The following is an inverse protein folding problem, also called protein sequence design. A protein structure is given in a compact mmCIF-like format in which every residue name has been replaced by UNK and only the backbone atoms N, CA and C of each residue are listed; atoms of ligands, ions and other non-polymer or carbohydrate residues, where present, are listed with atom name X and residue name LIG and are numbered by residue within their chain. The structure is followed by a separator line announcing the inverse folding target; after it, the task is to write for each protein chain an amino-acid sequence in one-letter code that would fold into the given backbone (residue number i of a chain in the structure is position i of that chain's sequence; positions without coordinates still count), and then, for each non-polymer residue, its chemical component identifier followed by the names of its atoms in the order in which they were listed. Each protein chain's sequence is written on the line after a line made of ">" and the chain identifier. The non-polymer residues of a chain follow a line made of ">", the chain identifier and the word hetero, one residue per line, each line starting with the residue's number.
data_IF_907817863770
#
_entry.id   IF_907817863770
#
_cell.length_a   1.000
_cell.length_b   1.000
_cell.length_c   1.000
_cell.angle_alpha   90.00
_cell.angle_beta   90.00
_cell.angle_gamma   90.00
#
_symmetry.space_group_name_H-M   'P 1'
#
loop_
_entity.id
_entity.type
_entity.pdbx_description
1 polymer ?
#
# COMPACT_ATOMS: atom_id res chain seq x y z
N UNK A 1 9.66 -11.23 10.16
CA UNK A 1 7.96 -11.98 10.77
C UNK A 1 7.59 -10.87 9.97
N UNK A 2 6.41 -10.68 9.21
CA UNK A 2 5.44 -10.02 8.91
C UNK A 2 4.15 -10.07 9.42
N UNK A 3 3.77 -9.15 9.79
CA UNK A 3 2.21 -9.06 10.29
C UNK A 3 1.40 -7.98 9.74
N UNK A 4 0.29 -8.06 9.40
CA UNK A 4 -0.46 -7.49 9.02
C UNK A 4 -2.27 -7.15 9.31
N UNK A 5 -2.23 -5.86 9.51
CA UNK A 5 -3.53 -5.30 10.53
C UNK A 5 -4.44 -4.77 9.44
N UNK A 6 -5.58 -5.04 9.65
CA UNK A 6 -6.63 -5.25 8.63
C UNK A 6 -7.93 -3.94 9.74
N UNK A 7 -8.03 -2.86 8.61
CA UNK A 7 -8.67 -1.90 9.68
C UNK A 7 -9.98 -1.45 8.54
N UNK A 8 -11.37 -2.02 8.67
CA UNK A 8 -12.38 -1.59 7.15
C UNK A 8 -13.19 -0.34 8.09
N UNK A 9 -12.89 0.72 7.11
CA UNK A 9 -13.73 1.88 7.22
C UNK A 9 -14.93 2.17 6.24
N UNK A 10 -16.06 2.74 6.14
CA UNK A 10 -16.67 3.08 5.39
C UNK A 10 -16.64 3.38 4.44
N UNK A 11 -15.65 3.49 3.55
CA UNK A 11 -14.94 4.29 2.22
C UNK A 11 -13.77 3.60 1.68
N UNK A 12 -13.04 2.79 2.54
CA UNK A 12 -12.10 2.13 2.39
C UNK A 12 -11.26 0.93 3.36
N UNK A 13 -10.57 0.24 2.89
CA UNK A 13 -9.83 -0.53 4.19
C UNK A 13 -8.09 0.07 3.91
N UNK A 14 -8.03 -0.06 5.33
CA UNK A 14 -6.70 0.15 5.85
C UNK A 14 -5.91 -0.84 6.26
N UNK A 15 -4.98 -1.24 5.49
CA UNK A 15 -3.74 -2.38 5.23
C UNK A 15 -2.40 -1.99 5.81
N UNK A 16 -1.97 -1.87 7.22
CA UNK A 16 -0.61 -1.84 7.51
C UNK A 16 -0.41 -2.82 8.06
N UNK A 17 1.05 -3.15 6.77
CA UNK A 17 2.21 -4.35 7.28
C UNK A 17 3.40 -4.19 8.25
N UNK A 18 3.76 -4.84 9.11
CA UNK A 18 4.78 -4.48 10.28
C UNK A 18 5.58 -5.61 10.03
N UNK A 19 6.82 -4.76 9.92
CA UNK A 19 7.72 -6.05 9.23
C UNK A 19 8.65 -5.65 8.05
N UNK A 20 9.55 -6.21 7.70
CA UNK A 20 10.32 -5.99 6.22
C UNK A 20 9.44 -6.46 5.08
N UNK A 21 9.42 -6.01 3.91
CA UNK A 21 9.06 -6.18 2.74
C UNK A 21 9.58 -6.48 1.95
N UNK A 22 10.06 -8.20 1.89
CA UNK A 22 10.83 -8.94 0.86
C UNK A 22 10.81 -10.03 0.20
N UNK A 23 11.31 -10.54 -0.29
CA UNK A 23 11.42 -12.00 -1.10
C UNK A 23 10.56 -13.14 -0.26
N UNK A 24 10.75 -13.14 1.38
CA UNK A 24 10.43 -13.96 1.98
C UNK A 24 8.87 -13.60 2.63
N UNK A 25 8.58 -13.02 2.83
CA UNK A 25 7.55 -12.65 3.39
C UNK A 25 6.59 -11.61 2.26
N UNK A 26 6.70 -11.39 0.70
CA UNK A 26 6.00 -11.01 -0.43
C UNK A 26 4.49 -11.65 -0.37
N UNK A 27 5.04 -13.18 -0.12
CA UNK A 27 3.74 -13.88 -0.61
C UNK A 27 2.32 -13.24 0.08
N UNK A 28 2.74 -13.12 1.47
CA UNK A 28 1.68 -13.02 2.71
C UNK A 28 1.02 -11.68 2.50
N UNK A 29 1.66 -10.61 1.64
CA UNK A 29 1.49 -9.59 1.65
C UNK A 29 0.70 -9.32 0.20
N UNK A 30 1.07 -10.27 -0.59
CA UNK A 30 0.36 -10.30 -1.72
C UNK A 30 -0.89 -10.94 -1.41
N UNK A 31 -0.94 -11.77 -0.64
CA UNK A 31 -2.12 -12.71 -0.59
C UNK A 31 -3.45 -11.62 0.11
N UNK A 32 -2.93 -10.73 1.12
CA UNK A 32 -3.86 -10.20 1.90
C UNK A 32 -4.14 -9.01 0.51
N UNK A 33 -3.53 -8.11 -0.08
CA UNK A 33 -3.62 -7.50 -1.16
C UNK A 33 -4.70 -8.04 -1.88
N UNK A 34 -4.87 -9.24 -2.44
CA UNK A 34 -5.59 -9.27 -3.04
C UNK A 34 -6.65 -9.39 -2.97
N UNK A 35 -7.21 -10.29 -1.67
CA UNK A 35 -8.33 -10.38 -0.53
C UNK A 35 -8.85 -8.54 -0.94
N UNK A 36 -8.18 -7.58 -0.14
CA UNK A 36 -8.53 -6.35 0.26
C UNK A 36 -8.77 -5.62 -0.95
N UNK A 37 -8.21 -5.77 -2.10
CA UNK A 37 -8.93 -5.07 -3.04
C UNK A 37 -9.61 -5.88 -3.90
N UNK A 38 -10.52 -6.57 -3.79
CA UNK A 38 -12.00 -6.72 -3.39
C UNK A 38 -12.99 -5.97 -3.12
N UNK A 39 -12.67 -4.76 -2.38
CA UNK A 39 -13.37 -3.92 -1.41
C UNK A 39 -13.22 -2.56 -2.56
N UNK A 40 -12.86 -2.27 -3.45
CA UNK A 40 -12.71 -1.45 -4.19
C UNK A 40 -11.22 -0.46 -3.66
N UNK A 41 -11.41 0.30 -2.50
CA UNK A 41 -10.66 1.18 -2.29
C UNK A 41 -9.66 1.12 -1.01
N UNK A 42 -8.24 0.84 -1.57
CA UNK A 42 -7.54 -0.04 0.12
C UNK A 42 -6.14 1.18 -0.01
N UNK A 43 -6.25 1.24 1.11
CA UNK A 43 -4.94 2.16 1.89
C UNK A 43 -4.04 1.48 2.27
N UNK A 44 -2.80 1.60 1.89
CA UNK A 44 -1.39 0.81 2.33
C UNK A 44 -0.75 2.23 3.29
N UNK A 45 -0.52 1.59 4.84
CA UNK A 45 0.09 2.14 5.65
C UNK A 45 1.66 1.96 5.64
N UNK A 46 2.66 2.03 5.35
CA UNK A 46 3.82 1.52 5.50
C UNK A 46 4.33 2.05 6.48
N UNK A 47 4.25 2.93 7.44
CA UNK A 47 4.98 3.31 8.42
C UNK A 47 5.43 2.46 9.45
N UNK A 48 5.13 1.25 9.42
CA UNK A 48 5.79 0.43 10.47
C UNK A 48 6.55 -0.56 9.75
N UNK A 49 6.74 -0.29 8.44
CA UNK A 49 7.62 -1.31 7.23
C UNK A 49 9.02 -0.31 7.29
N UNK A 50 10.13 -1.17 7.58
CA UNK A 50 11.75 -0.14 8.10
C UNK A 50 12.23 -0.84 6.82
N UNK A 51 11.62 -1.68 5.72
CA UNK A 51 12.48 -1.89 4.69
C UNK A 51 11.71 -2.38 3.64
N UNK A 52 12.32 -2.45 2.09
CA UNK A 52 11.15 -3.03 1.17
C UNK A 52 11.95 -3.16 0.49
N UNK A 53 11.92 -4.24 -0.76
CA UNK A 53 12.73 -4.40 -1.91
C UNK A 53 11.93 -4.42 -2.93
N UNK A 54 12.47 -4.33 -3.90
CA UNK A 54 11.78 -4.84 -5.37
C UNK A 54 10.26 -5.57 -5.49
N UNK A 55 10.71 -6.71 -4.64
CA UNK A 55 9.69 -7.75 -4.60
C UNK A 55 8.32 -7.26 -3.96
N UNK A 56 9.04 -6.67 -2.54
CA UNK A 56 7.15 -5.44 -2.12
C UNK A 56 6.66 -4.70 -3.13
N UNK A 57 7.57 -4.23 -3.55
CA UNK A 57 7.38 -2.91 -4.67
C UNK A 57 6.25 -3.53 -5.57
N UNK A 58 6.93 -4.71 -6.05
CA UNK A 58 6.15 -5.62 -7.23
C UNK A 58 4.58 -5.91 -6.30
N UNK A 59 4.56 -6.82 -5.37
CA UNK A 59 3.14 -6.71 -4.47
C UNK A 59 2.39 -5.42 -4.58
N UNK A 60 2.76 -4.19 -4.23
CA UNK A 60 2.30 -2.93 -4.17
C UNK A 60 1.70 -2.61 -5.78
N UNK A 61 2.30 -2.75 -6.80
CA UNK A 61 1.40 -2.92 -8.01
C UNK A 61 1.09 -3.60 -8.40
N UNK A 62 0.72 -4.67 -8.48
CA UNK A 62 -0.12 -5.99 -8.01
C UNK A 62 -1.54 -5.50 -7.57
N UNK A 63 -1.54 -5.08 -6.40
CA UNK A 63 -2.74 -4.67 -5.73
C UNK A 63 -3.40 -3.39 -6.62
N UNK A 64 -2.34 -2.39 -6.80
CA UNK A 64 -3.02 -1.18 -7.85
C UNK A 64 -4.06 -1.59 -8.72
N UNK A 65 -3.52 -2.66 -9.66
CA UNK A 65 -4.00 -3.25 -10.77
C UNK A 65 -4.93 -3.83 -10.43
N UNK A 66 -5.07 -5.00 -9.20
CA UNK A 66 -6.19 -5.36 -9.41
C UNK A 66 -7.68 -4.53 -8.30
N UNK A 67 -6.93 -3.45 -8.07
CA UNK A 67 -8.55 -2.19 -7.30
C UNK A 67 -8.89 -1.72 -8.65
N UNK A 68 -7.98 -1.53 -9.33
CA UNK A 68 -8.34 -0.64 -10.84
C UNK A 68 -9.13 -1.38 -11.40
N UNK A 69 -8.99 -2.83 -11.54
CA UNK A 69 -9.83 -3.61 -12.39
C UNK A 69 -11.12 -3.97 -11.71
N UNK A 70 -11.91 -3.43 -10.52
CA UNK A 70 -12.77 -3.72 -9.50
C UNK A 70 -12.99 -2.43 -9.45
N UNK A 71 -13.08 -1.34 -10.45
CA UNK A 71 -12.99 -0.06 -10.10
C UNK A 71 -12.62 0.50 -8.99
N UNK A 72 -11.62 0.29 -8.39
CA UNK A 72 -11.12 0.82 -7.17
C UNK A 72 -10.06 1.47 -7.30
N UNK A 73 -9.19 2.24 -6.51
CA UNK A 73 -8.10 2.49 -6.30
C UNK A 73 -6.86 2.14 -5.30
N UNK A 74 -6.01 2.42 -4.98
CA UNK A 74 -4.99 2.20 -3.76
C UNK A 74 -4.45 3.56 -3.51
N UNK A 75 -3.82 4.17 -2.08
CA UNK A 75 -3.06 5.58 -1.76
C UNK A 75 -2.34 4.76 -1.04
N UNK A 76 -1.10 5.36 -0.84
CA UNK A 76 -0.17 4.55 0.05
C UNK A 76 0.40 6.26 1.42
N UNK A 77 0.09 5.71 2.14
CA UNK A 77 0.72 6.35 3.44
C UNK A 77 2.34 5.83 3.92
N UNK A 78 3.60 6.77 4.00
CA UNK A 78 4.58 6.55 4.61
C UNK A 78 5.23 7.48 4.73
N UNK A 79 5.59 8.00 5.62
CA UNK A 79 6.69 8.56 6.47
C UNK A 79 8.01 8.39 6.90
N UNK A 80 8.64 7.24 6.04
CA UNK A 80 9.99 6.89 6.65
C UNK A 80 10.82 7.25 5.06
N UNK A 81 11.83 8.04 5.27
CA UNK A 81 12.62 8.56 4.37
C UNK A 81 13.04 7.25 3.33
N UNK A 82 14.01 6.35 3.63
CA UNK A 82 14.60 5.86 2.64
C UNK A 82 13.12 4.69 1.87
N UNK A 83 11.78 4.67 2.41
CA UNK A 83 10.69 4.40 1.87
C UNK A 83 10.06 5.22 0.44
N UNK A 84 10.08 6.40 1.11
CA UNK A 84 9.81 7.41 0.24
C UNK A 84 10.96 8.10 -0.61
N UNK A 85 12.00 7.77 -0.53
CA UNK A 85 12.76 7.86 -1.86
C UNK A 85 12.76 6.64 -2.70
N UNK A 86 12.46 5.42 -2.29
CA UNK A 86 12.61 4.69 -3.23
C UNK A 86 10.86 4.63 -3.68
N UNK A 87 9.80 4.71 -3.48
CA UNK A 87 8.79 5.29 -4.04
C UNK A 87 8.83 6.08 -5.14
N UNK A 88 9.45 7.37 -5.01
CA UNK A 88 9.77 8.22 -5.59
C UNK A 88 11.26 7.95 -6.52
N UNK A 89 11.97 7.45 -6.50
CA UNK A 89 12.78 7.32 -7.83
C UNK A 89 12.57 6.10 -8.55
N UNK A 90 11.78 4.86 -8.10
CA UNK A 90 10.86 4.48 -9.00
C UNK A 90 10.15 4.74 -9.67
N UNK A 91 9.20 5.94 -9.77
CA UNK A 91 7.93 6.45 -9.98
C UNK A 91 6.61 6.00 -9.74
N UNK A 92 6.89 5.29 -8.62
CA UNK A 92 5.85 4.65 -8.41
C UNK A 92 4.51 5.52 -7.54
N UNK A 93 5.09 6.76 -6.86
CA UNK A 93 4.27 8.01 -6.91
C UNK A 93 3.52 8.53 -7.40
N UNK A 94 4.29 8.68 -8.57
CA UNK A 94 3.06 8.75 -10.26
C UNK A 94 1.95 8.30 -10.41
N UNK A 95 2.11 6.71 -10.12
CA UNK A 95 1.05 6.04 -9.88
C UNK A 95 -0.27 5.91 -9.24
N UNK A 96 0.02 6.02 -8.11
CA UNK A 96 -1.06 6.64 -6.85
C UNK A 96 -0.42 7.52 -5.67
N UNK A 97 -1.20 7.95 -5.34
CA UNK A 97 -0.83 9.02 -4.62
C UNK A 97 0.18 8.34 -2.85
N UNK A 98 0.86 8.92 -2.35
CA UNK A 98 2.03 8.90 -1.58
C UNK A 98 1.96 10.02 -0.51
N UNK A 99 1.47 9.73 0.55
CA UNK A 99 1.58 10.46 1.63
C UNK A 99 1.86 10.83 3.13
N UNK A 100 2.30 11.29 3.51
CA UNK A 100 3.24 11.25 5.10
C UNK A 100 2.02 10.60 6.13
N UNK A 101 1.04 10.80 5.85
CA UNK A 101 0.27 10.46 6.95
C UNK A 101 -1.54 9.42 6.26
N UNK A 102 -1.82 8.93 7.53
CA UNK A 102 -3.40 8.55 7.15
C UNK A 102 -4.16 9.33 6.52
N UNK A 103 -4.39 9.92 7.00
CA UNK A 103 -5.32 11.09 7.19
C UNK A 103 -4.92 11.60 5.24
N UNK A 104 -3.87 11.87 5.23
CA UNK A 104 -3.71 12.78 4.19
C UNK A 104 -3.75 11.69 2.71
N UNK A 105 -3.53 10.54 3.09
CA UNK A 105 -3.66 9.37 1.87
C UNK A 105 -5.28 8.96 1.74
N UNK A 106 -6.04 9.23 3.07
CA UNK A 106 -7.53 9.22 2.84
C UNK A 106 -7.75 10.13 2.14
N UNK A 107 -7.66 11.65 2.06
CA UNK A 107 -7.83 12.72 1.81
C UNK A 107 -7.78 12.70 0.02
N UNK A 108 -6.67 12.09 -0.22
CA UNK A 108 -5.84 11.72 -1.67
C UNK A 108 -6.39 10.67 -2.64
N UNK A 109 -7.44 9.60 -1.99
CA UNK A 109 -8.35 8.29 -2.25
C UNK A 109 -9.64 9.01 -2.45
N UNK A 110 -9.89 9.79 -2.38
CA UNK A 110 -11.35 10.58 -2.53
C UNK A 110 -11.25 11.66 -3.15
N UNK A 111 -10.60 11.87 -3.52
CA UNK A 111 -9.96 13.36 -4.35
C UNK A 111 -9.86 12.54 -6.10
N UNK A 112 -10.71 13.33 -6.57
CA UNK A 112 -10.90 12.55 -8.35
C UNK A 112 -9.83 13.12 -8.97
#
# INVERSE_FOLDING_TARGET
>A
MLEITVERNENYVLCRPTGELDAYTVAQFREALMELTEEKFVLVDLSDVPFMDSAGLGALIGGIRRARDNDGDVSVACNRPALVRLLHTTGFDRIVPVRETVEEAVLALNDP
#
